data_IF_880529399514
#
_entry.id   IF_880529399514
#
_cell.length_a   1.000
_cell.length_b   1.000
_cell.length_c   1.000
_cell.angle_alpha   90.00
_cell.angle_beta   90.00
_cell.angle_gamma   90.00
#
_symmetry.space_group_name_H-M   'P 1'
#
loop_
_entity.id
_entity.type
_entity.pdbx_description
1 polymer ?
#
# COMPACT_ATOMS: atom_id res chain seq x y z
N UNK A 1 48.56 51.45 -21.40
CA UNK A 1 49.48 51.43 -20.05
C UNK A 1 47.96 51.43 -19.54
N UNK A 2 47.41 50.15 -18.73
CA UNK A 2 46.02 49.81 -18.30
C UNK A 2 46.27 48.73 -17.11
N UNK A 3 46.45 49.50 -15.65
CA UNK A 3 46.60 48.96 -14.36
C UNK A 3 45.63 48.35 -14.01
N UNK A 4 45.52 46.88 -13.43
CA UNK A 4 44.74 46.16 -13.28
C UNK A 4 44.64 46.49 -11.63
N UNK A 5 43.69 47.18 -11.52
CA UNK A 5 43.59 46.89 -10.01
C UNK A 5 42.73 45.59 -9.17
N UNK A 6 43.95 44.38 -8.59
CA UNK A 6 43.17 43.69 -7.63
C UNK A 6 42.50 43.87 -6.60
N UNK A 7 41.47 43.73 -6.42
CA UNK A 7 40.69 43.65 -5.29
C UNK A 7 41.21 42.66 -4.25
N UNK A 8 41.27 43.07 -2.92
CA UNK A 8 42.07 41.94 -1.85
C UNK A 8 40.73 41.39 -1.35
N UNK A 9 41.06 40.46 -1.41
CA UNK A 9 39.69 39.36 -0.31
C UNK A 9 39.41 39.73 1.05
N UNK A 10 40.27 40.38 1.55
CA UNK A 10 40.96 40.91 3.35
C UNK A 10 39.88 42.38 3.12
N UNK A 11 39.61 43.05 2.01
CA UNK A 11 38.75 44.35 2.35
C UNK A 11 37.25 43.75 1.98
N UNK A 12 36.82 42.58 1.22
CA UNK A 12 35.21 42.28 0.94
C UNK A 12 34.92 42.07 2.74
N UNK A 13 35.77 41.32 3.32
CA UNK A 13 34.98 40.51 4.75
C UNK A 13 35.49 42.05 5.44
N UNK A 14 35.43 42.66 5.71
CA UNK A 14 35.83 43.81 6.25
C UNK A 14 34.45 44.94 6.47
N UNK A 15 34.03 45.43 5.18
CA UNK A 15 33.09 46.22 4.79
C UNK A 15 31.91 45.78 4.90
N UNK A 16 31.69 43.76 4.82
CA UNK A 16 30.40 43.32 5.16
C UNK A 16 30.02 43.23 6.51
N UNK A 17 31.11 43.66 7.49
CA UNK A 17 30.83 43.45 8.60
C UNK A 17 30.03 44.85 9.45
N UNK A 18 30.25 46.32 8.84
CA UNK A 18 29.86 47.20 9.03
C UNK A 18 27.84 47.62 8.50
N UNK A 19 27.78 47.03 7.64
CA UNK A 19 26.21 46.73 7.21
C UNK A 19 25.19 46.03 8.44
N UNK A 20 25.81 45.05 9.17
CA UNK A 20 24.57 44.56 10.19
C UNK A 20 24.42 44.93 11.64
N UNK A 21 24.44 46.33 11.30
CA UNK A 21 24.63 47.21 12.89
C UNK A 21 23.18 47.84 12.89
N UNK A 22 23.06 48.30 12.30
CA UNK A 22 21.46 49.02 12.29
C UNK A 22 20.16 48.69 11.85
N UNK A 23 19.81 47.31 12.41
CA UNK A 23 18.24 47.21 12.44
C UNK A 23 17.79 46.75 13.48
N UNK A 24 18.00 47.61 14.65
CA UNK A 24 17.04 47.05 15.83
C UNK A 24 15.58 47.35 15.56
N UNK A 25 15.07 46.53 15.35
CA UNK A 25 13.57 46.12 15.22
C UNK A 25 13.26 45.46 15.83
N UNK A 26 11.94 45.34 16.74
CA UNK A 26 12.23 44.26 17.63
C UNK A 26 11.43 43.50 17.27
N UNK A 27 12.17 42.05 17.08
CA UNK A 27 11.99 40.75 16.55
C UNK A 27 11.66 40.05 18.25
N UNK A 28 10.56 39.50 18.59
CA UNK A 28 10.61 38.91 19.96
C UNK A 28 10.84 37.55 19.40
N UNK A 29 12.19 37.09 19.70
CA UNK A 29 12.71 35.46 19.68
C UNK A 29 11.78 34.97 19.44
N UNK A 30 11.18 34.41 18.56
CA UNK A 30 10.87 32.61 18.59
C UNK A 30 11.73 32.47 18.80
N UNK A 31 11.75 31.54 20.46
CA UNK A 31 12.38 30.31 21.02
C UNK A 31 12.15 29.65 19.93
N UNK A 32 12.94 29.22 19.10
CA UNK A 32 13.71 27.82 19.03
C UNK A 32 13.81 26.97 20.08
N UNK A 33 13.26 26.03 20.60
CA UNK A 33 13.73 25.14 21.78
C UNK A 33 14.54 24.38 20.60
N UNK A 34 16.06 24.42 20.78
CA UNK A 34 16.46 23.33 20.59
C UNK A 34 16.40 22.02 21.10
N UNK A 35 16.30 21.17 20.25
CA UNK A 35 15.74 19.86 20.73
C UNK A 35 16.95 19.35 21.79
N UNK A 36 16.76 19.05 22.99
CA UNK A 36 17.67 18.20 23.77
C UNK A 36 18.47 17.34 23.12
N UNK A 37 19.71 16.79 23.38
CA UNK A 37 20.34 16.10 22.47
C UNK A 37 20.09 14.88 22.13
N UNK A 38 19.37 14.17 24.27
CA UNK A 38 18.58 12.94 23.97
C UNK A 38 17.29 12.54 23.13
N UNK A 39 16.61 13.79 22.99
CA UNK A 39 15.24 13.97 22.15
C UNK A 39 15.76 13.85 20.32
N UNK A 40 17.32 14.13 20.15
CA UNK A 40 17.57 14.17 18.81
C UNK A 40 18.07 12.32 18.60
N UNK A 41 18.87 12.48 19.61
CA UNK A 41 19.11 10.65 19.41
C UNK A 41 18.04 9.78 18.95
N UNK A 42 16.99 9.98 19.86
CA UNK A 42 15.82 8.99 19.52
C UNK A 42 15.28 9.43 18.41
N UNK A 43 15.01 10.68 18.20
CA UNK A 43 14.96 10.83 16.36
C UNK A 43 15.54 9.92 15.16
N UNK A 44 17.18 10.23 15.70
CA UNK A 44 17.52 9.60 14.79
C UNK A 44 17.78 7.91 14.61
N UNK A 45 17.46 7.57 15.90
CA UNK A 45 17.33 6.10 15.98
C UNK A 45 15.82 5.61 15.45
N UNK A 46 15.26 6.41 15.59
CA UNK A 46 13.41 5.88 15.28
C UNK A 46 13.56 6.31 13.94
N UNK A 47 12.51 5.17 13.02
CA UNK A 47 12.02 5.08 11.90
C UNK A 47 11.37 6.40 11.79
N UNK A 48 12.26 7.27 10.60
CA UNK A 48 12.07 8.49 10.59
C UNK A 48 10.32 9.05 9.76
N UNK A 49 10.36 10.20 10.64
CA UNK A 49 9.39 10.85 10.50
C UNK A 49 9.22 11.98 9.29
N UNK A 50 8.19 11.92 8.37
CA UNK A 50 8.03 12.94 7.25
C UNK A 50 8.36 14.19 7.73
N UNK A 51 8.44 15.26 7.14
CA UNK A 51 8.52 16.50 7.82
C UNK A 51 7.71 17.14 7.96
N UNK A 52 7.56 18.16 8.92
CA UNK A 52 6.30 18.36 9.82
C UNK A 52 5.85 19.78 8.85
N UNK A 53 6.28 20.27 7.55
CA UNK A 53 5.42 20.53 6.59
C UNK A 53 4.86 20.04 5.79
N UNK A 54 5.38 18.64 5.48
CA UNK A 54 4.30 17.76 4.45
C UNK A 54 3.68 17.48 5.25
N UNK A 55 2.24 17.77 5.00
CA UNK A 55 0.66 17.34 5.10
C UNK A 55 -0.10 16.45 4.47
N UNK A 56 1.00 15.23 3.40
CA UNK A 56 0.55 14.23 3.11
C UNK A 56 0.02 13.16 3.92
N UNK A 57 -1.10 13.23 3.72
CA UNK A 57 -2.25 12.24 4.34
C UNK A 57 -3.38 11.48 3.24
N UNK A 58 -3.22 9.73 3.90
CA UNK A 58 -4.16 9.15 3.00
C UNK A 58 -5.75 10.17 3.18
N UNK A 59 -6.51 9.98 2.16
CA UNK A 59 -8.04 10.65 2.13
C UNK A 59 -8.96 10.07 2.34
N UNK A 60 -10.09 10.31 3.20
CA UNK A 60 -11.20 9.58 3.73
C UNK A 60 -12.22 9.25 2.25
N UNK A 61 -12.77 8.04 2.53
CA UNK A 61 -13.79 7.66 1.11
C UNK A 61 -15.06 8.32 1.52
N UNK A 62 -15.33 9.88 1.14
CA UNK A 62 -16.23 10.43 0.46
C UNK A 62 -16.03 11.43 1.62
N UNK A 63 -17.48 12.39 1.95
CA UNK A 63 -17.38 13.41 3.07
C UNK A 63 -19.02 12.92 3.69
N UNK A 64 -18.46 12.67 4.93
CA UNK A 64 -19.89 12.74 5.64
C UNK A 64 -19.64 10.98 6.05
N UNK A 65 -18.70 9.96 5.18
CA UNK A 65 -18.67 8.92 5.97
C UNK A 65 -17.43 9.40 7.44
N UNK A 66 -18.19 8.30 8.13
CA UNK A 66 -17.11 8.46 9.62
C UNK A 66 -15.74 8.30 8.91
N UNK A 67 -15.03 8.86 9.05
CA UNK A 67 -13.44 8.53 8.78
C UNK A 67 -13.42 7.14 9.93
N UNK A 68 -13.24 6.18 9.31
CA UNK A 68 -13.37 4.78 9.66
C UNK A 68 -11.75 4.29 9.46
N UNK A 69 -10.81 3.97 10.30
CA UNK A 69 -9.55 3.46 10.49
C UNK A 69 -9.77 2.39 8.82
N UNK A 70 -10.87 1.95 8.60
CA UNK A 70 -10.56 0.67 7.75
C UNK A 70 -11.18 1.16 5.94
N UNK A 71 -11.17 2.15 5.83
CA UNK A 71 -11.69 2.29 4.53
C UNK A 71 -11.29 4.12 4.12
N UNK A 72 -9.26 3.72 3.65
CA UNK A 72 -8.93 5.27 3.49
C UNK A 72 -8.34 5.23 2.12
N UNK A 73 -8.27 6.43 1.48
CA UNK A 73 -7.78 6.15 -0.21
C UNK A 73 -6.46 7.04 -0.57
N UNK A 74 -5.43 6.35 -1.18
CA UNK A 74 -4.24 7.03 -1.71
C UNK A 74 -4.23 8.64 -1.89
N UNK A 75 -4.14 9.33 -1.48
CA UNK A 75 -3.88 10.84 -1.75
C UNK A 75 -3.26 10.68 -3.45
N UNK A 76 -3.80 10.35 -4.26
CA UNK A 76 -3.23 10.22 -5.96
C UNK A 76 -2.67 11.56 -6.46
N UNK A 77 -3.18 12.90 -6.30
CA UNK A 77 -2.78 14.03 -6.64
C UNK A 77 -1.53 14.29 -5.76
N UNK A 78 -1.01 13.55 -4.60
CA UNK A 78 -0.02 14.23 -3.62
C UNK A 78 0.91 13.69 -3.41
N UNK A 79 1.43 12.69 -4.63
CA UNK A 79 2.08 11.49 -5.09
C UNK A 79 3.62 11.87 -5.61
N UNK A 80 4.62 11.52 -5.80
CA UNK A 80 5.71 11.51 -6.57
C UNK A 80 6.53 10.07 -7.02
N UNK A 81 5.97 10.19 -8.52
CA UNK A 81 6.84 9.00 -8.78
C UNK A 81 5.81 8.15 -8.98
N UNK A 82 6.08 6.65 -8.74
CA UNK A 82 5.37 5.80 -9.30
C UNK A 82 5.16 4.62 -8.07
N UNK A 83 6.20 4.99 -7.12
CA UNK A 83 5.73 4.49 -5.75
C UNK A 83 4.94 4.66 -4.95
N UNK A 84 3.66 4.38 -3.98
CA UNK A 84 3.11 4.98 -2.84
C UNK A 84 3.78 4.16 -1.68
N UNK A 85 4.06 5.39 -0.99
CA UNK A 85 4.35 4.84 0.01
C UNK A 85 3.43 4.29 1.49
N UNK A 86 4.23 3.30 1.85
CA UNK A 86 4.08 2.43 2.73
C UNK A 86 2.36 2.54 3.44
N UNK A 87 3.08 4.13 4.03
CA UNK A 87 2.04 5.07 5.03
C UNK A 87 1.02 5.58 4.35
N UNK A 88 0.91 5.98 2.67
CA UNK A 88 -0.04 6.12 2.38
C UNK A 88 -1.04 5.35 1.28
N UNK A 89 -0.33 4.34 1.33
CA UNK A 89 -1.23 3.15 0.52
C UNK A 89 -2.59 2.53 0.95
N UNK A 90 -3.56 2.62 0.11
CA UNK A 90 -4.94 2.72 0.69
C UNK A 90 -5.23 1.70 1.59
N UNK A 91 -6.17 1.39 2.15
CA UNK A 91 -6.83 1.14 3.03
C UNK A 91 -8.57 0.56 2.44
N UNK A 92 -8.65 -0.65 3.25
CA UNK A 92 -9.72 -1.09 2.64
C UNK A 92 -9.63 -2.34 4.02
N UNK A 93 -10.55 -2.79 4.46
CA UNK A 93 -10.81 -3.61 5.70
C UNK A 93 -12.17 -3.71 5.88
N UNK A 94 -12.59 -5.48 5.50
CA UNK A 94 -13.96 -5.90 5.40
C UNK A 94 -14.37 -6.64 7.05
N UNK A 95 -13.24 -6.19 8.18
CA UNK A 95 -13.34 -6.17 9.28
C UNK A 95 -13.34 -5.37 10.16
N UNK A 96 -13.45 -5.58 11.49
CA UNK A 96 -13.78 -5.27 12.46
C UNK A 96 -12.53 -4.75 13.51
N UNK A 97 -11.60 -3.87 12.46
CA UNK A 97 -9.92 -3.78 13.45
C UNK A 97 -8.94 -4.74 12.38
N UNK A 98 -7.63 -4.26 12.65
CA UNK A 98 -6.70 -4.90 11.97
C UNK A 98 -6.22 -5.62 13.36
N UNK A 99 -5.99 -7.25 12.45
CA UNK A 99 -5.43 -7.72 13.58
C UNK A 99 -4.02 -7.50 14.19
N UNK A 100 -3.86 -7.63 15.40
CA UNK A 100 -2.04 -7.68 15.73
C UNK A 100 -1.59 -9.19 15.77
N UNK A 101 -0.91 -9.27 15.03
CA UNK A 101 -0.48 -10.64 14.47
C UNK A 101 1.30 -10.66 15.09
N UNK A 102 1.63 -11.77 15.94
CA UNK A 102 2.90 -11.55 15.92
C UNK A 102 3.48 -13.12 15.39
N UNK A 103 4.36 -12.34 14.69
CA UNK A 103 5.13 -12.81 13.53
C UNK A 103 5.73 -14.52 13.99
N UNK A 104 6.37 -14.46 15.29
CA UNK A 104 6.84 -15.81 15.67
C UNK A 104 5.80 -16.69 15.79
N UNK A 105 4.41 -16.40 16.18
CA UNK A 105 3.40 -17.31 16.38
C UNK A 105 2.59 -17.48 14.77
N UNK A 106 3.26 -16.71 14.01
CA UNK A 106 2.11 -16.76 13.12
C UNK A 106 2.73 -17.75 12.22
N UNK A 107 1.67 -18.79 11.67
CA UNK A 107 1.69 -20.05 10.64
C UNK A 107 0.92 -19.52 8.85
N UNK A 108 2.10 -20.34 8.37
CA UNK A 108 0.99 -20.21 7.08
C UNK A 108 0.53 -21.96 6.65
N UNK A 109 -0.41 -22.63 6.72
CA UNK A 109 -0.77 -24.10 6.32
C UNK A 109 -1.28 -24.09 5.18
N UNK A 110 -0.30 -24.59 4.24
CA UNK A 110 -0.90 -25.08 3.08
C UNK A 110 -1.41 -26.65 2.90
N UNK A 111 -2.42 -26.69 2.54
CA UNK A 111 -2.91 -28.38 2.28
C UNK A 111 -4.27 -28.31 1.64
N UNK A 112 -4.62 -29.81 1.52
CA UNK A 112 -6.08 -30.23 0.39
C UNK A 112 -5.40 -30.78 -0.49
N UNK A 113 -5.54 -30.66 -1.74
CA UNK A 113 -5.04 -31.64 -3.31
C UNK A 113 -3.49 -31.37 -3.25
N UNK A 114 -2.20 -31.51 -2.11
CA UNK A 114 -1.28 -31.98 -2.19
C UNK A 114 -0.95 -33.51 -1.58
N UNK A 115 0.01 -33.48 -1.99
CA UNK A 115 1.22 -34.88 -1.37
C UNK A 115 1.35 -34.80 0.50
N UNK A 116 1.95 -33.46 0.70
CA UNK A 116 2.66 -33.16 1.73
C UNK A 116 1.97 -32.05 2.36
N UNK A 117 0.83 -32.08 3.10
CA UNK A 117 -0.01 -30.72 3.72
C UNK A 117 1.12 -30.18 4.73
N UNK A 118 1.92 -29.21 4.65
CA UNK A 118 3.04 -28.43 5.24
C UNK A 118 2.32 -26.57 5.97
N UNK A 119 3.31 -26.75 7.14
CA UNK A 119 3.19 -25.71 7.98
C UNK A 119 4.25 -24.67 7.73
N UNK A 120 4.29 -23.45 7.56
CA UNK A 120 5.77 -22.79 7.11
C UNK A 120 5.10 -21.64 8.33
N UNK A 121 6.41 -21.93 9.42
CA UNK A 121 6.63 -20.18 10.04
C UNK A 121 7.28 -19.26 9.41
N UNK A 122 7.08 -17.96 9.89
CA UNK A 122 7.86 -17.02 9.31
C UNK A 122 8.87 -16.93 8.86
N UNK A 123 9.95 -17.77 9.45
CA UNK A 123 11.56 -17.91 9.19
C UNK A 123 11.54 -19.27 7.98
N UNK A 124 10.40 -20.44 8.28
CA UNK A 124 10.50 -20.82 6.76
C UNK A 124 10.49 -20.39 5.46
N UNK A 125 9.76 -19.70 5.27
CA UNK A 125 9.00 -18.76 4.38
C UNK A 125 10.18 -18.37 4.04
N UNK A 126 10.95 -17.76 4.50
CA UNK A 126 12.43 -16.56 4.42
C UNK A 126 13.37 -17.54 3.93
N UNK A 127 13.53 -18.74 4.41
CA UNK A 127 14.24 -19.08 3.54
C UNK A 127 14.78 -19.73 2.26
N UNK A 128 13.04 -19.26 1.69
CA UNK A 128 13.12 -19.72 0.35
C UNK A 128 13.60 -18.60 -0.56
N UNK A 129 13.79 -18.89 -1.86
CA UNK A 129 14.72 -17.97 -2.82
C UNK A 129 13.51 -16.38 -2.91
N UNK A 130 13.71 -15.20 -2.58
CA UNK A 130 12.55 -14.19 -2.02
C UNK A 130 13.22 -13.54 -3.66
N UNK A 131 11.83 -12.87 -4.23
CA UNK A 131 12.02 -11.42 -5.31
C UNK A 131 11.39 -10.24 -5.04
N UNK A 132 11.82 -9.23 -5.42
CA UNK A 132 11.09 -8.19 -5.37
C UNK A 132 10.73 -7.48 -6.73
N UNK A 133 9.14 -7.04 -6.74
CA UNK A 133 8.67 -7.00 -7.79
C UNK A 133 7.89 -5.89 -7.38
N UNK A 134 7.54 -4.30 -8.55
CA UNK A 134 6.49 -3.56 -8.46
C UNK A 134 5.65 -4.27 -8.85
N UNK A 135 4.15 -3.94 -8.10
CA UNK A 135 2.75 -4.46 -8.82
C UNK A 135 1.94 -3.11 -7.73
N UNK A 136 1.03 -2.39 -9.19
CA UNK A 136 -0.10 -1.78 -8.66
C UNK A 136 -1.00 -2.92 -8.14
N UNK A 137 -2.00 -2.51 -7.22
CA UNK A 137 -2.92 -3.17 -6.51
C UNK A 137 -4.36 -1.85 -6.47
N UNK A 138 -5.73 -2.26 -6.94
CA UNK A 138 -6.58 -1.53 -7.08
C UNK A 138 -7.45 -2.56 -6.96
N UNK A 139 -8.28 -2.02 -5.96
CA UNK A 139 -9.72 -2.48 -5.30
C UNK A 139 -10.47 -2.67 -6.24
N UNK A 140 -11.49 -3.44 -7.00
CA UNK A 140 -12.49 -3.88 -7.70
C UNK A 140 -13.72 -2.77 -7.77
N UNK A 141 -13.91 -2.09 -6.84
CA UNK A 141 -14.77 -0.68 -5.97
C UNK A 141 -14.25 0.27 -6.90
N UNK A 142 -12.98 0.66 -7.57
CA UNK A 142 -12.78 1.18 -8.12
C UNK A 142 -13.69 2.02 -9.77
N UNK A 143 -13.95 2.66 -10.00
CA UNK A 143 -14.58 3.39 -10.93
C UNK A 143 -16.02 3.03 -11.05
N UNK A 144 -16.82 2.84 -9.56
CA UNK A 144 -18.06 2.63 -9.21
C UNK A 144 -18.17 4.04 -9.26
N UNK A 145 -19.31 4.52 -9.43
CA UNK A 145 -20.02 5.93 -8.95
C UNK A 145 -20.32 5.96 -7.64
N UNK A 146 -19.59 6.82 -7.04
CA UNK A 146 -20.19 7.73 -5.82
C UNK A 146 -21.22 8.36 -5.83
N UNK A 147 -22.58 7.98 -5.84
CA UNK A 147 -23.61 8.68 -5.12
C UNK A 147 -23.64 9.54 -3.99
N UNK A 148 -22.76 10.50 -4.54
CA UNK A 148 -22.67 11.88 -2.89
C UNK A 148 -23.21 13.03 -3.50
N UNK A 149 -23.70 14.02 -2.63
CA UNK A 149 -24.74 15.49 -3.17
C UNK A 149 -23.63 16.48 -3.43
N UNK A 150 -21.90 15.94 -3.69
CA UNK A 150 -21.09 16.85 -4.12
C UNK A 150 -20.29 16.27 -5.34
N UNK A 151 -20.49 15.31 -6.33
CA UNK A 151 -20.64 14.77 -7.49
C UNK A 151 -19.41 13.67 -7.03
N UNK A 152 -19.08 13.10 -8.16
CA UNK A 152 -17.67 12.44 -8.10
C UNK A 152 -16.48 12.68 -8.70
N UNK A 153 -15.35 12.95 -7.47
CA UNK A 153 -13.99 13.28 -7.83
C UNK A 153 -12.87 12.34 -8.37
N UNK A 154 -12.09 12.22 -8.84
CA UNK A 154 -11.03 11.46 -9.83
C UNK A 154 -10.32 10.74 -8.20
N UNK A 155 -10.38 11.61 -7.16
CA UNK A 155 -9.91 10.93 -5.37
C UNK A 155 -11.19 10.03 -5.29
N UNK A 156 -12.07 9.79 -5.20
CA UNK A 156 -13.24 8.71 -4.40
C UNK A 156 -13.31 7.71 -5.04
N UNK A 157 -13.65 7.91 -6.96
CA UNK A 157 -13.93 6.85 -7.50
C UNK A 157 -12.29 6.16 -7.81
N UNK A 158 -11.35 6.22 -7.89
CA UNK A 158 -10.09 6.00 -8.13
C UNK A 158 -9.18 5.96 -7.23
N UNK A 159 -9.20 6.42 -6.18
CA UNK A 159 -8.58 6.58 -4.83
C UNK A 159 -7.87 4.87 -4.52
N UNK A 160 -8.66 4.10 -4.36
CA UNK A 160 -8.56 2.70 -3.90
C UNK A 160 -7.38 2.36 -5.09
N UNK A 161 -6.31 2.93 -5.13
CA UNK A 161 -5.09 2.74 -6.21
C UNK A 161 -3.87 2.93 -5.39
N UNK A 162 -2.84 1.50 -5.78
CA UNK A 162 -1.23 2.08 -5.03
C UNK A 162 -0.81 1.16 -5.34
N UNK A 163 0.98 1.89 -5.80
CA UNK A 163 1.49 1.19 -6.56
C UNK A 163 3.09 0.46 -5.25
N UNK A 164 3.53 -0.22 -5.25
CA UNK A 164 4.96 -0.44 -4.11
C UNK A 164 5.61 -1.66 -4.68
N UNK A 165 6.81 -1.35 -4.25
CA UNK A 165 7.85 -2.37 -4.53
C UNK A 165 7.34 -3.84 -3.07
N UNK A 166 7.46 -4.83 -3.65
CA UNK A 166 6.62 -5.95 -3.31
C UNK A 166 8.18 -7.18 -3.22
N UNK A 167 8.75 -7.47 -1.69
CA UNK A 167 9.26 -8.69 -2.16
C UNK A 167 8.67 -9.81 -0.90
N UNK A 168 9.07 -11.52 -1.52
CA UNK A 168 8.44 -12.18 -1.03
C UNK A 168 9.02 -13.61 -1.86
N UNK A 169 8.24 -14.68 -1.59
CA UNK A 169 8.32 -15.87 -2.54
C UNK A 169 7.35 -16.31 -3.43
N UNK A 170 7.63 -16.50 -4.47
CA UNK A 170 6.67 -17.01 -5.63
C UNK A 170 5.74 -18.56 -4.83
N UNK A 171 4.50 -17.96 -4.55
CA UNK A 171 3.52 -18.91 -4.34
C UNK A 171 3.67 -20.39 -5.28
N UNK A 172 4.30 -19.87 -6.23
CA UNK A 172 4.53 -21.64 -6.83
C UNK A 172 5.78 -22.30 -6.40
N UNK A 173 6.61 -21.68 -5.69
CA UNK A 173 7.92 -22.21 -5.03
C UNK A 173 7.19 -23.20 -3.62
N UNK A 174 6.46 -22.65 -3.13
CA UNK A 174 6.00 -23.13 -1.79
C UNK A 174 4.60 -24.24 -2.24
N UNK A 175 3.96 -23.90 -3.29
CA UNK A 175 3.03 -25.18 -4.10
C UNK A 175 4.36 -26.38 -3.67
N UNK A 176 5.07 -26.05 -5.13
CA UNK A 176 5.81 -27.10 -5.45
C UNK A 176 6.31 -27.90 -4.21
N UNK A 177 6.96 -27.32 -3.30
CA UNK A 177 7.02 -27.79 -2.28
C UNK A 177 6.02 -28.94 -1.39
N UNK A 178 4.91 -28.78 -1.51
CA UNK A 178 3.67 -29.21 -0.84
C UNK A 178 3.55 -30.29 -2.20
N UNK A 179 3.90 -30.37 -3.20
CA UNK A 179 3.87 -31.50 -4.03
C UNK A 179 2.15 -31.32 -4.83
N UNK A 180 1.44 -30.57 -5.26
CA UNK A 180 0.48 -30.22 -6.18
C UNK A 180 0.01 -31.70 -6.82
N UNK A 181 -1.31 -32.17 -6.19
CA UNK A 181 -2.04 -33.53 -7.14
C UNK A 181 -2.05 -32.84 -8.33
N UNK A 182 -2.74 -34.09 -9.26
CA UNK A 182 -3.64 -34.40 -10.43
C UNK A 182 -4.92 -33.83 -10.18
N UNK A 183 -5.80 -32.71 -11.16
CA UNK A 183 -6.83 -32.54 -11.03
C UNK A 183 -7.21 -31.65 -9.65
N UNK A 184 -5.95 -31.04 -9.17
CA UNK A 184 -6.41 -29.82 -8.99
C UNK A 184 -6.12 -28.64 -9.49
N UNK A 185 -7.24 -27.57 -9.56
CA UNK A 185 -7.55 -26.35 -10.38
C UNK A 185 -7.43 -24.60 -10.11
N UNK A 186 -7.83 -25.14 -8.46
CA UNK A 186 -8.07 -23.81 -7.97
C UNK A 186 -7.03 -23.81 -6.15
N UNK A 187 -6.56 -22.44 -5.94
CA UNK A 187 -6.37 -22.46 -4.42
C UNK A 187 -7.59 -21.72 -3.53
N UNK A 188 -7.75 -21.29 -2.57
CA UNK A 188 -8.39 -21.02 -1.79
C UNK A 188 -7.30 -20.35 -0.54
N UNK A 189 -7.09 -19.16 -0.73
CA UNK A 189 -6.46 -17.96 0.38
C UNK A 189 -7.22 -17.65 1.30
N UNK A 190 -6.90 -17.47 2.35
CA UNK A 190 -7.71 -17.16 3.59
C UNK A 190 -6.70 -16.61 4.22
N UNK A 191 -7.40 -15.29 5.05
CA UNK A 191 -6.64 -14.17 6.10
C UNK A 191 -7.01 -14.88 7.56
N UNK A 192 -6.25 -14.29 8.43
CA UNK A 192 -6.04 -14.83 9.91
C UNK A 192 -6.98 -13.72 10.43
N UNK A 193 -7.15 -12.64 10.04
CA UNK A 193 -8.38 -11.94 11.10
C UNK A 193 -9.82 -12.80 11.16
N UNK A 194 -10.65 -12.23 12.00
CA UNK A 194 -12.13 -12.16 12.41
C UNK A 194 -12.59 -12.66 11.33
N UNK A 195 -13.24 -12.52 10.36
CA UNK A 195 -14.19 -12.98 9.16
C UNK A 195 -13.50 -13.75 8.47
N UNK A 196 -12.34 -14.41 8.51
CA UNK A 196 -11.64 -15.30 7.44
C UNK A 196 -11.35 -14.78 6.08
N UNK A 197 -11.10 -13.70 6.00
CA UNK A 197 -11.41 -13.16 4.13
C UNK A 197 -10.93 -14.36 3.26
N UNK A 198 -11.84 -14.66 2.55
CA UNK A 198 -11.82 -16.29 1.80
C UNK A 198 -11.53 -15.98 0.17
N UNK A 199 -11.00 -16.10 -0.59
CA UNK A 199 -11.05 -15.99 -2.06
C UNK A 199 -10.10 -16.76 -2.51
N UNK A 200 -10.79 -17.48 -3.68
CA UNK A 200 -10.39 -18.63 -4.94
C UNK A 200 -9.39 -17.96 -5.93
N UNK A 201 -8.41 -18.45 -6.14
CA UNK A 201 -7.65 -18.19 -7.07
C UNK A 201 -7.69 -19.06 -8.25
N UNK A 202 -7.25 -19.30 -9.75
CA UNK A 202 -7.21 -20.43 -10.42
C UNK A 202 -5.85 -20.68 -10.24
N UNK A 203 -5.83 -22.20 -10.17
CA UNK A 203 -4.24 -22.37 -9.75
C UNK A 203 -3.38 -22.53 -10.96
N UNK A 204 -3.54 -22.19 -12.17
CA UNK A 204 -2.62 -21.64 -13.23
C UNK A 204 -2.29 -20.13 -12.63
N UNK A 205 -3.01 -19.20 -12.42
CA UNK A 205 -2.05 -17.98 -11.62
C UNK A 205 -1.58 -18.01 -10.94
N UNK A 206 -1.73 -18.77 -9.62
CA UNK A 206 -0.99 -19.52 -8.51
C UNK A 206 0.48 -20.04 -8.74
N UNK A 207 0.39 -20.62 -9.83
CA UNK A 207 1.74 -21.20 -10.61
C UNK A 207 2.45 -20.53 -11.13
N UNK A 208 1.90 -19.22 -11.66
CA UNK A 208 3.07 -17.94 -12.00
C UNK A 208 3.10 -17.18 -11.71
N UNK A 209 2.62 -15.84 -11.21
CA UNK A 209 3.36 -15.08 -10.87
C UNK A 209 2.98 -14.43 -9.31
N UNK A 210 2.05 -14.96 -8.77
CA UNK A 210 1.41 -14.39 -7.39
C UNK A 210 2.64 -15.17 -6.39
N UNK A 211 2.82 -13.81 -5.61
CA UNK A 211 3.75 -13.33 -4.48
C UNK A 211 2.83 -14.02 -2.97
N UNK A 212 3.58 -14.07 -2.24
CA UNK A 212 3.52 -14.73 -0.97
C UNK A 212 4.53 -13.37 -0.01
N UNK A 213 3.79 -12.31 0.01
CA UNK A 213 4.82 -11.15 0.19
C UNK A 213 5.01 -11.10 1.72
N UNK A 214 6.12 -10.48 2.42
CA UNK A 214 6.28 -10.26 3.43
C UNK A 214 7.12 -8.93 3.93
N UNK A 215 7.07 -8.14 2.88
CA UNK A 215 8.17 -6.58 2.76
C UNK A 215 7.25 -5.53 1.89
N UNK A 216 7.32 -4.81 1.97
CA UNK A 216 6.72 -3.68 0.95
C UNK A 216 7.37 -2.29 0.85
N UNK A 217 7.99 -1.94 -0.38
CA UNK A 217 9.09 -0.58 0.19
C UNK A 217 9.90 -0.62 0.65
N UNK A 218 11.12 -2.14 1.06
CA UNK A 218 11.94 -2.08 1.63
C UNK A 218 11.69 -2.17 3.19
N UNK A 219 10.75 -2.21 3.81
CA UNK A 219 9.99 -2.69 4.98
C UNK A 219 9.38 -3.48 5.59
N UNK A 220 9.10 -4.22 6.68
CA UNK A 220 8.42 -5.07 6.83
C UNK A 220 6.52 -4.24 6.74
N UNK A 221 5.84 -5.36 5.80
CA UNK A 221 4.71 -4.82 5.98
C UNK A 221 3.56 -4.29 6.65
N UNK A 222 3.22 -3.20 6.82
CA UNK A 222 2.37 -2.73 7.73
C UNK A 222 1.16 -3.56 8.20
N UNK A 223 1.05 -3.31 9.48
CA UNK A 223 -0.05 -3.88 9.83
C UNK A 223 -1.50 -3.94 9.11
N UNK A 224 -1.79 -2.81 8.69
CA UNK A 224 -2.79 -2.76 7.95
C UNK A 224 -3.09 -3.28 6.46
N UNK A 225 -1.73 -3.14 5.85
CA UNK A 225 -1.50 -3.68 4.46
C UNK A 225 -1.31 -5.10 4.68
N UNK A 226 -1.31 -5.97 5.51
CA UNK A 226 -1.25 -7.52 5.43
C UNK A 226 -0.24 -8.38 6.92
N UNK A 227 0.60 -7.40 7.80
CA UNK A 227 1.54 -8.15 8.23
C UNK A 227 0.94 -9.13 8.96
N UNK A 228 1.70 -10.02 8.84
CA UNK A 228 3.29 -10.44 8.58
C UNK A 228 3.29 -10.92 7.27
N UNK A 229 2.32 -11.89 6.14
CA UNK A 229 2.50 -11.94 5.48
C UNK A 229 0.52 -12.15 4.57
N UNK A 230 1.18 -11.24 3.25
CA UNK A 230 0.04 -11.60 2.46
C UNK A 230 0.12 -12.20 1.35
N UNK A 231 -0.47 -12.14 0.52
CA UNK A 231 -0.98 -12.42 -1.33
C UNK A 231 -0.70 -11.19 -1.64
N UNK A 232 -0.20 -11.08 -2.68
CA UNK A 232 -0.19 -10.46 -3.99
C UNK A 232 -0.31 -10.98 -5.22
N UNK A 233 -1.27 -10.75 -5.87
CA UNK A 233 -1.77 -11.19 -7.38
C UNK A 233 -1.86 -10.19 -8.03
N UNK A 234 -0.87 -10.33 -9.13
CA UNK A 234 -0.76 -8.95 -10.26
C UNK A 234 -1.32 -9.23 -11.22
N UNK A 235 -1.66 -7.39 -11.90
CA UNK A 235 -3.14 -7.40 -12.68
C UNK A 235 -4.45 -7.57 -12.47
N UNK A 236 -4.56 -8.28 -10.90
CA UNK A 236 -5.84 -8.11 -10.79
C UNK A 236 -6.52 -7.86 -9.86
N UNK A 237 -7.63 -8.00 -9.46
CA UNK A 237 -8.46 -6.99 -8.66
C UNK A 237 -7.91 -7.06 -7.13
N UNK A 238 -7.66 -6.53 -6.88
CA UNK A 238 -6.76 -6.71 -5.31
C UNK A 238 -7.40 -6.99 -4.60
N UNK A 239 -8.65 -7.28 -4.26
CA UNK A 239 -9.64 -8.52 -3.22
C UNK A 239 -9.05 -9.56 -3.15
N UNK A 240 -8.29 -10.07 -4.55
CA UNK A 240 -7.94 -11.54 -4.50
C UNK A 240 -6.42 -11.42 -4.01
N UNK A 241 -5.45 -10.35 -3.65
CA UNK A 241 -4.55 -10.20 -2.60
C UNK A 241 -5.05 -10.29 -1.05
N UNK A 242 -4.94 -11.34 -0.82
CA UNK A 242 -5.51 -11.33 0.62
C UNK A 242 -4.44 -11.29 1.64
N UNK A 243 -4.99 -10.33 2.30
CA UNK A 243 -3.98 -9.83 3.85
C UNK A 243 -3.73 -10.63 4.78
N UNK A 244 -3.06 -11.00 5.64
CA UNK A 244 -2.67 -11.42 7.40
C UNK A 244 -2.55 -12.88 6.38
N UNK A 245 -2.52 -13.35 5.78
CA UNK A 245 -2.27 -15.07 4.87
C UNK A 245 -2.24 -16.29 6.13
N UNK A 246 -2.97 -16.50 6.16
CA UNK A 246 -2.82 -17.78 7.56
C UNK A 246 -3.23 -19.43 6.28
N UNK A 247 -3.38 -19.09 5.56
CA UNK A 247 -4.20 -20.42 5.02
C UNK A 247 -4.65 -20.93 3.24
N UNK A 248 -3.58 -22.13 2.74
CA UNK A 248 -4.08 -22.12 1.22
C UNK A 248 -4.18 -23.16 1.41
N UNK A 249 -5.45 -23.78 1.04
CA UNK A 249 -6.57 -24.92 0.40
C UNK A 249 -6.41 -24.78 -1.00
N UNK A 250 -5.59 -25.83 -1.57
CA UNK A 250 -5.34 -26.58 -3.15
C UNK A 250 -6.86 -27.47 -3.39
N UNK A 251 -7.35 -26.92 -4.06
CA UNK A 251 -8.76 -27.67 -4.40
C UNK A 251 -9.02 -28.22 -6.17
N UNK A 252 -10.39 -28.42 -6.25
CA UNK A 252 -10.64 -28.84 -7.80
C UNK A 252 -11.51 -27.72 -8.14
N UNK A 253 -12.20 -27.20 -6.94
CA UNK A 253 -13.26 -26.10 -7.46
C UNK A 253 -13.13 -25.09 -6.41
N UNK A 254 -13.69 -23.98 -6.88
CA UNK A 254 -13.13 -22.72 -6.71
C UNK A 254 -14.72 -22.52 -5.16
N UNK A 255 -14.24 -21.69 -4.06
CA UNK A 255 -15.19 -21.34 -2.80
C UNK A 255 -16.23 -20.74 -3.51
N UNK A 256 -17.50 -20.75 -3.53
CA UNK A 256 -18.43 -20.03 -3.24
C UNK A 256 -18.84 -19.35 -2.02
N UNK A 257 -17.67 -18.85 -1.01
CA UNK A 257 -17.51 -18.03 0.13
C UNK A 257 -18.76 -17.08 -0.14
N UNK A 258 -19.06 -16.40 0.78
CA UNK A 258 -20.26 -15.08 0.79
C UNK A 258 -19.22 -13.68 0.28
N UNK A 259 -17.92 -13.91 0.80
CA UNK A 259 -16.52 -13.04 0.17
C UNK A 259 -16.66 -12.63 -1.39
N UNK A 260 -16.92 -14.07 -2.07
CA UNK A 260 -16.56 -14.37 -3.58
C UNK A 260 -17.66 -13.77 -3.62
N UNK A 261 -19.13 -15.18 -3.62
CA UNK A 261 -20.96 -14.92 -4.44
C UNK A 261 -21.46 -13.65 -3.98
N UNK A 262 -21.42 -13.03 -2.75
CA UNK A 262 -22.14 -12.37 -1.91
C UNK A 262 -21.62 -11.14 -2.27
N UNK A 263 -20.63 -10.36 -2.13
CA UNK A 263 -19.94 -9.18 -1.94
C UNK A 263 -18.79 -9.08 -3.04
N UNK A 264 -18.60 -9.52 -3.72
CA UNK A 264 -17.66 -8.98 -5.09
C UNK A 264 -18.05 -9.80 -6.07
N UNK A 265 -19.51 -10.18 -6.30
CA UNK A 265 -20.17 -10.33 -7.51
C UNK A 265 -20.42 -9.26 -8.50
N UNK A 266 -21.16 -8.76 -9.08
CA UNK A 266 -21.93 -8.12 -10.30
C UNK A 266 -23.52 -8.23 -10.51
N UNK A 267 -24.30 -7.72 -10.86
CA UNK A 267 -25.53 -8.16 -10.88
C UNK A 267 -25.30 -7.82 -12.69
N UNK A 268 -25.91 -8.68 -13.31
CA UNK A 268 -26.15 -8.19 -14.88
C UNK A 268 -27.23 -8.22 -14.86
N UNK A 269 -28.21 -7.04 -16.24
CA UNK A 269 -29.36 -6.89 -16.42
C UNK A 269 -30.07 -8.39 -16.28
N UNK A 270 -29.70 -9.55 -16.94
CA UNK A 270 -30.35 -10.95 -16.52
C UNK A 270 -30.80 -10.94 -14.87
N UNK A 271 -30.61 -10.29 -13.94
CA UNK A 271 -30.86 -10.61 -12.59
C UNK A 271 -29.80 -11.76 -12.33
N UNK A 272 -28.48 -12.50 -12.92
CA UNK A 272 -27.39 -13.31 -12.64
C UNK A 272 -26.40 -12.39 -12.03
N UNK A 273 -25.73 -13.22 -11.25
CA UNK A 273 -24.40 -12.72 -10.32
C UNK A 273 -23.34 -13.26 -11.34
N UNK A 274 -22.37 -12.12 -11.83
CA UNK A 274 -21.57 -12.61 -12.56
C UNK A 274 -20.01 -12.55 -11.27
N UNK A 275 -19.55 -14.19 -11.26
CA UNK A 275 -18.93 -13.99 -10.44
C UNK A 275 -17.32 -14.23 -11.16
N UNK A 276 -16.17 -13.86 -9.87
CA UNK A 276 -14.99 -14.51 -10.99
C UNK A 276 -14.31 -13.13 -11.75
N UNK A 277 -14.51 -12.18 -12.32
CA UNK A 277 -13.65 -11.44 -12.61
C UNK A 277 -12.76 -11.08 -11.93
N UNK A 278 -11.90 -11.13 -12.94
CA UNK A 278 -10.18 -11.19 -11.82
C UNK A 278 -9.56 -10.02 -12.69
N UNK A 279 -9.32 -10.08 -13.87
CA UNK A 279 -7.96 -9.03 -14.59
C UNK A 279 -8.68 -7.30 -14.78
N UNK A 280 -7.91 -6.80 -14.46
CA UNK A 280 -7.73 -5.03 -14.77
C UNK A 280 -7.40 -5.11 -15.70
N UNK A 281 -7.97 -4.27 -16.80
CA UNK A 281 -7.59 -3.94 -17.52
C UNK A 281 -6.98 -2.56 -17.38
N UNK A 282 -6.50 -1.91 -18.87
CA UNK A 282 -5.40 -0.91 -18.88
C UNK A 282 -6.69 0.26 -18.69
N UNK A 283 -5.86 1.31 -17.61
CA UNK A 283 -6.46 2.59 -17.22
C UNK A 283 -5.25 3.73 -17.08
N UNK A 284 -6.06 5.06 -17.58
CA UNK A 284 -5.75 6.25 -17.10
C UNK A 284 -6.23 7.07 -16.21
N UNK A 285 -6.08 7.96 -15.31
CA UNK A 285 -6.28 8.69 -14.96
C UNK A 285 -5.53 10.27 -14.62
N UNK A 286 -6.12 11.68 -14.73
CA UNK A 286 -5.66 12.76 -14.71
C UNK A 286 -5.55 13.10 -13.08
N UNK A 287 -4.85 13.55 -12.57
CA UNK A 287 -4.98 13.10 -11.14
C UNK A 287 -4.85 14.71 -10.39
N UNK A 288 -3.91 15.60 -10.92
CA UNK A 288 -4.27 17.29 -11.11
C UNK A 288 -5.28 17.69 -12.26
N UNK A 289 -6.00 18.99 -11.78
CA UNK A 289 -6.76 19.47 -10.41
C UNK A 289 -7.41 18.29 -9.51
N UNK A 290 -7.44 17.41 -8.75
CA UNK A 290 -8.17 16.69 -8.07
C UNK A 290 -9.70 17.56 -7.35
N UNK A 291 -10.37 17.19 -7.50
CA UNK A 291 -11.75 17.26 -6.18
C UNK A 291 -11.98 18.65 -6.38
N UNK A 292 -12.20 19.35 -7.24
CA UNK A 292 -12.70 20.86 -7.49
C UNK A 292 -11.40 22.24 -7.52
N UNK A 293 -10.45 21.46 -6.94
CA UNK A 293 -9.06 21.65 -7.00
C UNK A 293 -9.09 23.28 -8.70
N UNK A 294 -7.96 24.70 -8.71
CA UNK A 294 -7.90 25.01 -9.69
C UNK A 294 -6.47 24.88 -10.22
N UNK A 295 -6.19 25.03 -11.10
CA UNK A 295 -4.52 24.90 -11.49
C UNK A 295 -4.16 26.43 -11.54
N UNK A 296 -3.36 26.96 -10.91
CA UNK A 296 -3.20 28.39 -11.12
C UNK A 296 -2.64 28.57 -12.00
N UNK A 297 -3.50 30.11 -12.41
CA UNK A 297 -3.08 30.57 -13.84
C UNK A 297 -4.22 30.34 -14.61
N UNK A 298 -4.52 29.73 -14.21
CA UNK A 298 -6.17 29.13 -15.78
C UNK A 298 -7.37 30.58 -14.92
N UNK A 299 -7.60 30.51 -15.53
CA UNK A 299 -9.20 31.46 -15.29
C UNK A 299 -9.98 31.40 -16.39
#
# INVERSE_FOLDING_TARGET
>A
MGSHHHSDRRQFLTEGAALAGLAVGAVHPASAQTPQPEARLKDTLAYGQPSRFDNTVRKALGAGTAITDTALTTPLQDLDGIITPSGLHFLMDHVNGIPDIDPTQHRLLMHGMVDRPLTFTMDDVRRFPSVSKIYFLECNANSRPLRGPNGDSVQLVHGRTSCSEWTGVLLSVLLKECGVQSGANWIIAEGNESNKYTMSIPLVKAMDDVLVAYAQNGEPIRPHNGYPLRLVVPGWEAIRSVKWLGRIAVVDQAAMSWHEAGNNADTVPSGKALCFRFELGPKSIITPPCGGERLPGLR
#
